data_IF_373923147697
#
_entry.id   IF_373923147697
#
_cell.length_a   1.000
_cell.length_b   1.000
_cell.length_c   1.000
_cell.angle_alpha   90.00
_cell.angle_beta   90.00
_cell.angle_gamma   90.00
#
_symmetry.space_group_name_H-M   'P 1'
#
loop_
_entity.id
_entity.type
_entity.pdbx_description
1 polymer ?
#
# COMPACT_ATOMS: atom_id res chain seq x y z
N UNK A 1 -3.34 20.78 7.56
CA UNK A 1 -3.88 19.61 8.28
C UNK A 1 -2.31 18.98 8.43
N UNK A 2 -1.78 18.19 9.63
CA UNK A 2 -0.78 17.53 9.68
C UNK A 2 -0.95 15.99 8.88
N UNK A 3 -0.50 15.48 7.93
CA UNK A 3 -0.20 14.41 7.28
C UNK A 3 0.30 13.21 7.88
N UNK A 4 -0.56 12.54 8.37
CA UNK A 4 -0.68 10.62 9.60
C UNK A 4 1.19 10.45 8.96
N UNK A 5 1.91 9.97 10.22
CA UNK A 5 3.10 9.29 9.81
C UNK A 5 3.35 8.27 10.93
N UNK A 6 3.37 6.73 10.36
CA UNK A 6 2.40 6.59 9.20
C UNK A 6 0.85 6.77 8.87
N UNK A 7 0.57 7.05 7.57
CA UNK A 7 -1.31 7.09 7.45
C UNK A 7 -1.07 5.22 8.09
N UNK A 8 -2.62 5.54 8.70
CA UNK A 8 -3.07 4.17 9.14
C UNK A 8 -4.83 4.27 9.16
N UNK A 9 -4.98 3.26 8.04
CA UNK A 9 -6.69 2.75 7.84
C UNK A 9 -7.50 2.95 9.04
N UNK A 10 -9.17 3.14 8.76
CA UNK A 10 -9.55 2.93 9.76
C UNK A 10 -10.00 1.17 9.79
N UNK A 11 -10.13 0.55 11.14
CA UNK A 11 -10.04 -0.65 11.41
C UNK A 11 -11.00 -1.43 10.08
N UNK A 12 -10.31 -2.39 9.66
CA UNK A 12 -11.20 -3.26 8.52
C UNK A 12 -11.79 -4.66 9.09
N UNK A 13 -12.67 -5.10 8.59
CA UNK A 13 -13.43 -5.99 8.84
C UNK A 13 -13.16 -7.10 7.74
N UNK A 14 -12.52 -9.03 8.15
CA UNK A 14 -12.56 -9.21 6.90
C UNK A 14 -14.44 -10.18 6.43
N UNK A 15 -14.17 -10.38 4.88
CA UNK A 15 -15.66 -10.34 4.20
C UNK A 15 -15.72 -11.80 4.15
N UNK A 16 -16.98 -12.26 4.73
CA UNK A 16 -17.01 -13.79 4.33
C UNK A 16 -16.68 -14.54 3.08
N UNK A 17 -16.85 -14.14 1.86
CA UNK A 17 -16.51 -14.20 0.62
C UNK A 17 -15.37 -14.14 0.40
N UNK A 18 -14.23 -13.80 1.30
CA UNK A 18 -12.59 -13.46 1.45
C UNK A 18 -12.10 -15.05 2.19
N UNK A 19 -12.77 -15.78 2.83
CA UNK A 19 -11.65 -16.87 3.18
C UNK A 19 -11.93 -18.38 2.14
N UNK A 20 -11.02 -18.37 2.35
CA UNK A 20 -10.61 -19.97 0.91
C UNK A 20 -11.20 -21.09 1.87
N UNK A 21 -10.57 -21.99 1.74
CA UNK A 21 -11.34 -23.97 1.67
C UNK A 21 -10.19 -23.99 2.95
N UNK A 22 -9.38 -23.20 2.99
CA UNK A 22 -8.28 -24.10 4.18
C UNK A 22 -8.79 -22.84 5.57
N UNK A 23 -10.03 -22.43 5.63
CA UNK A 23 -10.57 -21.38 6.55
C UNK A 23 -9.80 -20.08 7.08
N UNK A 24 -9.22 -20.35 6.16
CA UNK A 24 -8.05 -18.60 6.54
C UNK A 24 -8.75 -17.16 5.04
N UNK A 25 -8.43 -16.12 5.47
CA UNK A 25 -8.19 -15.19 4.27
C UNK A 25 -7.40 -15.80 2.90
N UNK A 26 -7.70 -15.76 2.09
CA UNK A 26 -7.27 -15.95 0.99
C UNK A 26 -6.28 -14.90 0.67
N UNK A 27 -5.05 -15.55 -0.18
CA UNK A 27 -3.95 -14.76 0.13
C UNK A 27 -4.23 -13.44 -0.82
N UNK A 28 -5.02 -13.13 -2.07
CA UNK A 28 -5.76 -12.73 -3.08
C UNK A 28 -6.10 -11.45 -2.16
N UNK A 29 -7.08 -11.04 -1.05
CA UNK A 29 -7.97 -10.42 -0.51
C UNK A 29 -7.22 -9.65 0.56
N UNK A 30 -5.78 -10.50 0.91
CA UNK A 30 -4.47 -9.52 1.54
C UNK A 30 -4.16 -7.89 1.10
N UNK A 31 -4.14 -8.50 -0.85
CA UNK A 31 -4.15 -7.11 -1.72
C UNK A 31 -4.95 -6.41 -1.21
N UNK A 32 -6.54 -6.71 -1.43
CA UNK A 32 -7.18 -5.64 -1.51
C UNK A 32 -7.49 -4.60 -0.18
N UNK A 33 -7.17 -5.50 0.87
CA UNK A 33 -6.98 -4.46 2.14
C UNK A 33 -5.51 -3.72 1.86
N UNK A 34 -4.70 -3.74 1.65
CA UNK A 34 -3.72 -3.07 0.79
C UNK A 34 -4.18 -1.88 -0.10
N UNK A 35 -5.39 -2.08 -0.71
CA UNK A 35 -5.29 -1.11 -1.81
C UNK A 35 -6.49 -0.16 -1.09
N UNK A 36 -6.83 -0.47 -0.48
CA UNK A 36 -8.13 -0.10 0.71
C UNK A 36 -7.62 1.09 1.22
N UNK A 37 -6.31 0.75 1.84
CA UNK A 37 -5.73 2.53 2.64
C UNK A 37 -4.42 2.58 1.46
N UNK A 38 -4.38 1.88 0.53
CA UNK A 38 -3.49 3.46 -0.92
C UNK A 38 -4.67 4.07 -1.07
N UNK A 39 -5.47 4.02 -1.50
CA UNK A 39 -6.78 4.76 -1.94
C UNK A 39 -6.61 5.78 -0.42
N UNK A 40 -6.55 5.66 0.64
CA UNK A 40 -6.65 6.71 1.41
C UNK A 40 -5.63 7.64 1.37
N UNK A 41 -4.25 7.20 1.48
CA UNK A 41 -3.23 7.70 1.05
C UNK A 41 -2.79 8.53 -0.14
N UNK A 42 -3.62 8.15 -1.30
CA UNK A 42 -3.81 8.46 -2.67
C UNK A 42 -4.66 9.65 -2.61
N UNK A 43 -5.50 9.83 -1.96
CA UNK A 43 -6.85 10.38 -1.89
C UNK A 43 -6.08 12.01 -0.79
N UNK A 44 -4.98 11.68 0.13
CA UNK A 44 -4.58 12.96 0.29
C UNK A 44 -3.41 13.52 -0.06
N UNK A 45 -2.91 12.69 -1.09
CA UNK A 45 -1.83 13.12 -2.12
C UNK A 45 -2.36 13.71 -3.32
N UNK A 46 -3.96 13.72 -3.33
CA UNK A 46 -4.67 14.67 -4.41
C UNK A 46 -5.15 13.51 -5.59
N UNK A 47 -5.13 12.33 -5.50
CA UNK A 47 -4.65 11.18 -6.81
C UNK A 47 -6.08 10.41 -5.71
N UNK A 48 -6.86 11.08 -5.70
CA UNK A 48 -8.67 10.17 -5.83
C UNK A 48 -8.98 9.90 -6.78
N UNK A 49 -10.32 9.16 -6.89
CA UNK A 49 -11.96 8.85 -7.71
C UNK A 49 -11.83 10.41 -8.45
N UNK A 50 -11.97 11.73 -7.81
CA UNK A 50 -12.04 12.61 -8.58
C UNK A 50 -11.37 13.28 -9.67
N UNK A 51 -9.46 12.79 -8.84
CA UNK A 51 -8.64 13.08 -10.00
C UNK A 51 -8.65 12.28 -11.47
N UNK A 52 -8.43 11.01 -10.83
CA UNK A 52 -9.35 9.89 -12.23
C UNK A 52 -10.17 10.43 -12.99
N UNK A 53 -11.49 10.93 -12.41
CA UNK A 53 -12.08 11.17 -13.65
C UNK A 53 -12.51 12.60 -14.07
N UNK A 54 -12.05 13.64 -13.70
CA UNK A 54 -11.65 14.82 -13.95
C UNK A 54 -9.98 15.27 -14.96
N UNK A 55 -9.23 15.00 -14.37
CA UNK A 55 -7.80 15.28 -15.00
C UNK A 55 -7.14 13.71 -16.03
N UNK A 56 -8.07 12.90 -15.93
CA UNK A 56 -8.08 11.39 -16.87
C UNK A 56 -6.02 11.02 -16.41
N UNK A 57 -5.61 10.92 -15.18
CA UNK A 57 -4.48 10.60 -14.45
C UNK A 57 -5.31 9.89 -13.72
N UNK A 58 -4.25 8.91 -13.26
CA UNK A 58 -4.30 7.61 -12.42
C UNK A 58 -3.01 6.95 -11.42
N UNK A 59 -3.02 6.15 -11.32
CA UNK A 59 -1.63 5.36 -10.46
C UNK A 59 -2.19 3.83 -10.03
N UNK A 60 -1.05 3.33 -10.99
CA UNK A 60 -1.02 1.48 -10.98
C UNK A 60 0.06 1.25 -10.58
N UNK A 61 -0.18 -0.21 -10.10
CA UNK A 61 0.75 -0.97 -9.25
C UNK A 61 1.54 -1.77 -10.28
N UNK A 62 2.60 -1.26 -10.62
CA UNK A 62 3.68 -2.08 -11.86
C UNK A 62 4.36 -3.37 -10.86
N UNK A 63 4.72 -3.18 -9.90
CA UNK A 63 5.11 -4.47 -8.57
C UNK A 63 4.59 -4.40 -7.49
N UNK A 64 5.06 -5.74 -6.56
CA UNK A 64 4.41 -6.07 -5.26
C UNK A 64 4.97 -7.20 -5.16
N UNK A 65 5.66 -6.72 -3.84
CA UNK A 65 6.10 -8.06 -2.83
C UNK A 65 5.27 -8.38 -1.67
N UNK A 66 4.78 -9.21 -1.18
CA UNK A 66 3.71 -9.50 0.03
C UNK A 66 4.28 -10.75 0.96
N UNK A 67 4.63 -10.45 1.59
CA UNK A 67 5.25 -11.32 3.17
C UNK A 67 3.54 -11.66 3.98
N UNK A 68 3.28 -13.17 3.72
CA UNK A 68 2.18 -13.48 4.77
C UNK A 68 2.98 -13.74 5.98
N UNK A 69 2.64 -13.61 6.84
CA UNK A 69 3.09 -13.42 8.17
C UNK A 69 2.50 -14.35 9.54
N UNK A 70 0.93 -13.90 9.35
CA UNK A 70 0.36 -14.62 10.16
C UNK A 70 -1.08 -14.26 9.67
N UNK A 71 -1.76 -15.75 9.90
CA UNK A 71 -2.90 -15.78 9.05
C UNK A 71 -4.26 -14.95 9.22
N UNK A 72 -5.15 -14.59 8.79
CA UNK A 72 -6.21 -13.89 9.17
C UNK A 72 -7.25 -14.72 8.93
N UNK A 73 -8.84 -14.86 10.41
CA UNK A 73 -9.53 -15.74 10.18
C UNK A 73 -10.94 -14.30 10.00
N UNK A 74 -12.24 -14.89 9.93
CA UNK A 74 -13.01 -14.00 9.28
C UNK A 74 -13.85 -13.50 10.68
N UNK A 75 -13.45 -13.74 11.79
CA UNK A 75 -13.81 -12.69 13.27
C UNK A 75 -12.75 -11.84 13.28
N UNK A 76 -11.41 -11.42 12.79
CA UNK A 76 -10.82 -10.96 13.05
C UNK A 76 -10.53 -9.55 12.56
N UNK A 77 -10.19 -8.16 12.83
CA UNK A 77 -10.21 -7.08 12.43
C UNK A 77 -9.03 -6.38 12.71
N UNK A 78 -8.86 -5.93 11.36
CA UNK A 78 -7.65 -5.18 11.15
C UNK A 78 -7.24 -3.82 10.79
N UNK A 79 -5.77 -3.25 10.76
CA UNK A 79 -5.54 -1.84 10.39
C UNK A 79 -4.43 -2.35 9.75
N UNK A 80 -4.50 -1.55 8.42
CA UNK A 80 -3.33 -1.33 7.72
C UNK A 80 -2.76 0.02 7.91
N UNK A 81 -1.07 0.09 7.94
CA UNK A 81 -0.38 0.97 7.66
C UNK A 81 0.11 1.62 6.34
N UNK A 82 -0.25 2.52 6.18
CA UNK A 82 1.39 3.42 4.84
C UNK A 82 1.99 4.09 5.00
N UNK A 83 2.99 3.64 4.23
CA UNK A 83 4.48 4.52 4.61
C UNK A 83 4.81 4.54 3.02
N UNK A 84 4.76 5.78 2.41
CA UNK A 84 5.53 6.11 1.45
C UNK A 84 6.93 6.41 1.53
N UNK A 85 8.01 5.22 1.06
CA UNK A 85 9.05 5.28 1.20
C UNK A 85 10.42 5.88 0.33
N UNK A 86 9.97 6.33 -1.17
CA UNK A 86 10.87 6.97 -2.06
C UNK A 86 9.71 7.60 -3.11
N UNK A 87 10.18 8.19 -4.09
CA UNK A 87 9.17 8.59 -4.98
C UNK A 87 10.16 9.47 -5.74
N UNK A 88 9.74 9.90 -7.61
CA UNK A 88 10.34 10.34 -8.51
C UNK A 88 9.35 11.04 -8.95
N UNK A 89 9.53 11.38 -10.35
CA UNK A 89 8.40 12.35 -11.08
C UNK A 89 7.69 11.88 -10.90
N UNK A 90 7.31 10.63 -11.55
CA UNK A 90 6.26 9.20 -11.91
C UNK A 90 6.45 8.27 -11.22
N UNK A 91 6.71 7.93 -9.93
CA UNK A 91 7.02 6.58 -9.56
C UNK A 91 6.82 6.73 -8.17
N UNK A 92 6.10 5.87 -7.20
CA UNK A 92 5.95 5.66 -5.61
C UNK A 92 6.38 4.64 -5.49
N UNK A 93 7.30 4.52 -4.58
CA UNK A 93 7.60 3.60 -3.25
C UNK A 93 7.06 3.31 -2.15
N UNK A 94 6.10 2.40 -2.27
CA UNK A 94 5.37 2.82 -0.84
C UNK A 94 5.49 1.16 -0.04
N UNK A 95 5.42 1.22 1.56
CA UNK A 95 5.06 0.38 2.27
C UNK A 95 4.12 0.04 3.21
N UNK A 96 3.99 -1.06 3.13
CA UNK A 96 1.96 -1.40 3.94
C UNK A 96 2.25 -2.53 5.00
N UNK A 97 2.10 -2.30 6.08
CA UNK A 97 1.94 -3.91 6.97
C UNK A 97 0.31 -3.55 7.64
N UNK A 98 -0.07 -4.47 7.51
CA UNK A 98 -1.53 -5.40 7.70
C UNK A 98 -1.26 -5.76 9.43
N UNK A 99 -1.54 -5.06 10.46
CA UNK A 99 -1.91 -5.82 11.70
C UNK A 99 -3.32 -5.51 12.10
N UNK A 100 -3.28 -6.92 13.17
CA UNK A 100 -4.82 -7.26 13.92
C UNK A 100 -5.15 -5.82 14.81
N UNK A 101 -6.02 -5.73 15.52
CA UNK A 101 -6.24 -4.53 16.06
C UNK A 101 -5.93 -4.37 17.74
N UNK A 102 -4.87 -6.20 18.18
CA UNK A 102 -4.48 -6.13 18.92
C UNK A 102 -2.65 -5.99 18.94
N UNK A 103 -2.34 -5.60 17.59
CA UNK A 103 -1.07 -4.94 17.11
C UNK A 103 -0.48 -5.77 16.59
N UNK A 104 -0.34 -7.37 16.84
CA UNK A 104 0.56 -8.17 16.14
C UNK A 104 0.32 -8.18 14.37
N UNK A 105 1.51 -8.55 13.85
CA UNK A 105 1.90 -7.84 12.46
C UNK A 105 1.20 -9.64 11.46
N UNK A 106 0.15 -9.38 10.59
CA UNK A 106 -0.52 -10.59 9.46
C UNK A 106 0.70 -10.32 8.37
N UNK A 107 0.55 -9.69 7.71
CA UNK A 107 0.74 -9.36 6.50
C UNK A 107 1.66 -7.97 5.87
N UNK A 108 2.74 -7.83 5.13
CA UNK A 108 3.51 -6.68 4.70
C UNK A 108 3.33 -6.67 3.34
N UNK A 109 3.07 -5.48 2.11
CA UNK A 109 3.63 -5.08 1.40
C UNK A 109 4.17 -4.18 0.50
N UNK A 110 5.42 -4.50 0.51
CA UNK A 110 5.83 -3.09 -0.60
C UNK A 110 5.56 -3.06 -2.20
N UNK A 111 5.28 -1.44 -2.83
CA UNK A 111 5.29 -1.75 -3.68
C UNK A 111 5.38 -0.49 -5.01
N UNK A 112 5.82 -0.53 -6.18
CA UNK A 112 6.04 0.26 -6.76
C UNK A 112 4.76 0.79 -7.48
N UNK A 113 4.53 1.79 -7.41
CA UNK A 113 3.11 2.01 -8.17
C UNK A 113 3.38 3.43 -9.23
N UNK A 114 2.79 3.59 -10.30
CA UNK A 114 3.48 4.33 -11.67
C UNK A 114 2.15 5.52 -11.94
N UNK A 115 2.43 6.85 -12.03
CA UNK A 115 1.78 7.83 -12.25
C UNK A 115 1.22 7.51 -14.20
N UNK A 116 0.05 7.23 -14.35
CA UNK A 116 -0.23 6.60 -15.83
C UNK A 116 -1.48 8.35 -16.52
N UNK A 117 -1.47 8.78 -17.58
CA UNK A 117 -2.07 9.15 -18.14
C UNK A 117 -3.19 8.19 -19.14
N UNK A 118 -4.06 8.02 -18.71
CA UNK A 118 -5.10 7.77 -19.27
C UNK A 118 -5.67 7.82 -21.06
N UNK A 119 -5.61 8.94 -21.66
CA UNK A 119 -5.97 9.23 -22.69
C UNK A 119 -4.94 8.14 -23.86
N UNK A 120 -3.49 8.19 -23.37
CA UNK A 120 -3.06 7.04 -24.13
C UNK A 120 -2.45 6.27 -22.84
N UNK A 121 -2.87 5.09 -22.56
CA UNK A 121 -2.38 4.52 -21.05
C UNK A 121 -0.08 4.43 -20.66
N UNK A 122 0.09 5.58 -20.83
CA UNK A 122 1.38 6.00 -20.44
C UNK A 122 1.90 6.59 -19.35
N UNK A 123 3.12 6.08 -18.94
CA UNK A 123 3.82 6.81 -17.54
C UNK A 123 3.52 8.13 -17.62
N UNK A 124 3.83 9.19 -16.97
CA UNK A 124 3.32 10.53 -17.13
C UNK A 124 3.76 10.93 -15.87
N UNK A 125 4.75 12.05 -15.64
CA UNK A 125 5.31 13.07 -14.42
C UNK A 125 4.07 13.11 -13.65
N UNK A 126 3.76 13.58 -12.47
CA UNK A 126 3.04 13.88 -11.64
C UNK A 126 2.77 15.63 -12.08
N UNK A 127 1.57 15.65 -11.98
CA UNK A 127 1.68 17.73 -12.02
C UNK A 127 2.26 18.21 -10.66
N UNK A 128 2.20 19.24 -11.02
CA UNK A 128 3.16 20.01 -10.09
C UNK A 128 2.45 20.29 -8.64
N UNK A 129 0.77 20.60 -8.68
CA UNK A 129 0.15 20.04 -7.61
C UNK A 129 0.17 19.25 -6.59
N UNK A 130 -0.20 18.33 -7.45
CA UNK A 130 0.29 16.35 -6.85
C UNK A 130 1.52 16.05 -6.36
N UNK A 131 2.77 16.72 -7.22
CA UNK A 131 3.90 16.37 -6.68
C UNK A 131 4.53 16.95 -5.37
N UNK A 132 3.65 18.31 -4.95
CA UNK A 132 3.70 18.85 -3.76
C UNK A 132 2.96 18.23 -2.43
N UNK A 133 2.04 17.61 -2.69
CA UNK A 133 1.11 17.05 -2.10
C UNK A 133 2.03 15.68 -1.76
N UNK A 134 2.40 14.48 -2.74
CA UNK A 134 3.15 13.41 -2.33
C UNK A 134 5.22 14.07 -1.90
N UNK A 135 5.63 15.07 -2.27
CA UNK A 135 6.80 15.71 -0.84
C UNK A 135 6.41 16.00 0.34
N UNK A 136 4.96 16.56 0.94
CA UNK A 136 4.62 16.66 1.77
C UNK A 136 4.30 15.63 2.10
N UNK A 137 4.20 14.66 2.18
CA UNK A 137 3.96 12.79 2.72
C UNK A 137 5.28 12.19 2.89
N UNK A 138 6.26 12.33 1.64
CA UNK A 138 7.43 12.10 1.76
C UNK A 138 7.76 12.44 3.35
N UNK A 139 8.52 14.12 3.40
CA UNK A 139 8.60 14.89 4.43
C UNK A 139 8.07 14.25 5.88
N UNK A 140 6.37 14.24 6.17
CA UNK A 140 5.94 13.32 7.23
C UNK A 140 6.72 12.65 7.67
N UNK A 141 6.46 11.45 6.65
CA UNK A 141 7.11 10.03 6.43
C UNK A 141 8.61 9.71 6.93
N UNK A 142 9.73 10.97 6.52
CA UNK A 142 11.22 10.52 6.47
C UNK A 142 11.70 10.53 7.69
N UNK A 143 10.92 10.51 8.65
CA UNK A 143 11.24 9.82 10.38
C UNK A 143 10.85 9.20 10.88
N UNK A 144 10.52 7.99 10.26
CA UNK A 144 9.97 6.81 9.88
C UNK A 144 11.11 6.01 9.76
N UNK A 145 11.09 4.63 10.52
CA UNK A 145 12.31 3.91 10.56
C UNK A 145 12.31 3.02 8.50
N UNK A 146 13.31 3.14 8.46
CA UNK A 146 12.74 1.45 6.91
C UNK A 146 11.97 0.50 7.38
N UNK A 147 11.30 -0.17 7.05
CA UNK A 147 10.37 -1.48 7.18
C UNK A 147 11.28 -2.50 7.14
N UNK A 148 11.66 -3.81 8.52
CA UNK A 148 12.04 -4.47 8.56
C UNK A 148 12.16 -5.55 6.94
N UNK A 149 10.94 -5.69 6.47
CA UNK A 149 11.29 -6.50 4.98
C UNK A 149 11.26 -5.47 3.39
N UNK A 150 11.35 -4.49 3.67
CA UNK A 150 11.50 -3.47 2.59
C UNK A 150 12.63 -4.31 1.59
N UNK A 151 12.90 -4.19 0.56
CA UNK A 151 13.93 -5.09 -0.46
C UNK A 151 14.13 -6.50 -0.03
N UNK A 152 13.28 -7.02 0.36
CA UNK A 152 13.00 -8.46 0.49
C UNK A 152 12.98 -9.14 -0.98
N UNK A 153 13.71 -10.41 -1.23
CA UNK A 153 13.63 -11.13 -2.87
C UNK A 153 13.18 -12.62 -1.88
N UNK A 154 12.50 -13.27 -3.01
CA UNK A 154 12.05 -14.36 -2.90
C UNK A 154 13.39 -15.17 -3.10
N UNK A 155 13.64 -16.17 -2.06
CA UNK A 155 14.39 -17.41 -2.47
C UNK A 155 14.60 -18.48 -1.57
N UNK A 156 14.85 -19.84 -1.88
CA UNK A 156 15.00 -20.90 -1.11
C UNK A 156 16.22 -20.58 -0.19
N UNK A 157 16.31 -20.55 1.39
CA UNK A 157 16.83 -20.54 1.76
C UNK A 157 17.31 -21.93 2.53
N UNK A 158 18.29 -22.85 1.63
CA UNK A 158 18.78 -24.01 1.88
C UNK A 158 19.63 -24.14 3.18
N UNK A 159 19.51 -25.20 4.57
CA UNK A 159 20.43 -25.24 5.35
C UNK A 159 21.65 -25.58 4.83
N UNK A 160 23.01 -25.17 5.75
CA UNK A 160 24.27 -25.39 4.63
C UNK A 160 24.23 -27.32 4.89
N UNK A 161 25.00 -27.57 4.17
CA UNK A 161 25.25 -29.29 3.97
C UNK A 161 26.06 -29.29 5.43
#
# INVERSE_FOLDING_TARGET
MTIPAPIISSPMAIEKEWIDYNGHLNMAYYNVLFDRCSDQAFELMGMGPNYAKERRLTIYTAEVHVCYVQELHLDHKVNVSFQLIDHDEKRLRAYQEIRHVDGWLAATSESLSLHVDMEGPKVAPFPADVMAQVEAMRTAHAGLPMPERAGRSIGIKRKGA
#
